data_IF_520493792575
#
_entry.id   IF_520493792575
#
_cell.length_a   1.000
_cell.length_b   1.000
_cell.length_c   1.000
_cell.angle_alpha   90.00
_cell.angle_beta   90.00
_cell.angle_gamma   90.00
#
_symmetry.space_group_name_H-M   'P 1'
#
loop_
_entity.id
_entity.type
_entity.pdbx_description
1 polymer ?
#
# COMPACT_ATOMS: atom_id res chain seq x y z
N UNK A 1 15.01 2.14 5.32
CA UNK A 1 13.98 2.93 6.02
C UNK A 1 14.26 4.07 6.37
N UNK A 2 15.01 3.68 7.53
CA UNK A 2 15.38 5.12 8.54
C UNK A 2 15.69 6.37 7.78
N UNK A 3 16.92 5.83 7.21
CA UNK A 3 17.59 7.32 6.16
C UNK A 3 16.87 8.22 5.47
N UNK A 4 16.01 7.34 4.93
CA UNK A 4 14.89 7.73 3.97
C UNK A 4 13.66 8.70 4.71
N UNK A 5 13.49 8.29 6.17
CA UNK A 5 12.27 8.78 6.71
C UNK A 5 13.14 10.10 7.11
N UNK A 6 14.59 9.99 7.91
CA UNK A 6 15.51 10.96 7.79
C UNK A 6 14.97 12.73 7.15
N UNK A 7 15.65 12.12 5.94
CA UNK A 7 15.54 12.64 4.55
C UNK A 7 14.11 13.47 4.09
N UNK A 8 12.99 12.85 4.33
CA UNK A 8 11.94 13.31 4.32
C UNK A 8 11.49 13.95 5.68
N UNK A 9 11.66 14.07 6.65
CA UNK A 9 11.11 14.73 8.46
C UNK A 9 10.27 13.91 8.22
N UNK A 10 9.56 12.52 7.91
CA UNK A 10 9.11 11.60 8.65
C UNK A 10 9.24 10.56 10.06
N UNK A 11 8.49 10.87 11.09
CA UNK A 11 8.40 9.91 11.74
C UNK A 11 8.50 8.34 11.39
N UNK A 12 9.39 7.54 12.23
CA UNK A 12 9.57 6.28 12.22
C UNK A 12 9.70 6.03 13.67
N UNK A 13 8.73 4.86 13.87
CA UNK A 13 9.00 3.72 15.16
C UNK A 13 9.02 2.64 14.80
N UNK A 14 10.21 1.44 14.63
CA UNK A 14 10.63 0.25 14.14
C UNK A 14 9.48 -0.33 14.77
N UNK A 15 8.53 -1.17 14.14
CA UNK A 15 7.50 -2.09 14.93
C UNK A 15 8.14 -3.54 15.51
N UNK A 16 7.21 -3.40 16.66
CA UNK A 16 7.60 -4.60 17.64
C UNK A 16 7.76 -5.94 17.30
N UNK A 17 6.95 -6.00 16.27
CA UNK A 17 6.62 -7.41 15.06
C UNK A 17 6.82 -7.07 14.05
N UNK A 18 8.03 -7.89 13.58
CA UNK A 18 7.79 -7.07 11.62
C UNK A 18 8.43 -8.61 11.12
N UNK A 19 7.91 -8.66 9.54
CA UNK A 19 6.96 -8.27 9.06
C UNK A 19 5.37 -8.19 9.77
N UNK A 20 4.53 -7.26 10.04
CA UNK A 20 3.48 -7.91 10.48
C UNK A 20 2.28 -8.35 9.25
N UNK A 21 1.33 -8.96 9.92
CA UNK A 21 -0.17 -9.51 9.14
C UNK A 21 -0.72 -8.34 8.45
N UNK A 22 -0.76 -7.91 7.28
CA UNK A 22 -2.24 -7.03 6.67
C UNK A 22 -2.80 -7.17 5.87
N UNK A 23 -3.19 -8.73 6.05
CA UNK A 23 -4.20 -9.20 5.28
C UNK A 23 -5.58 -8.42 4.86
N UNK A 24 -6.05 -8.19 6.09
CA UNK A 24 -7.25 -7.34 5.81
C UNK A 24 -7.24 -6.10 5.42
N UNK A 25 -6.04 -5.10 5.91
CA UNK A 25 -6.00 -4.29 5.16
C UNK A 25 -5.51 -4.14 3.80
N UNK A 26 -4.89 -5.10 3.20
CA UNK A 26 -4.47 -4.84 2.04
C UNK A 26 -5.95 -5.42 1.06
N UNK A 27 -6.57 -5.85 1.78
CA UNK A 27 -8.24 -6.32 1.38
C UNK A 27 -8.93 -4.94 0.90
N UNK A 28 -9.20 -4.40 2.22
CA UNK A 28 -9.72 -3.04 2.45
C UNK A 28 -8.70 -1.90 1.25
N UNK A 29 -8.06 -1.85 0.75
CA UNK A 29 -6.93 -0.96 0.20
C UNK A 29 -7.44 -1.68 -1.13
N UNK A 30 -7.32 -2.51 -1.59
CA UNK A 30 -7.84 -3.51 -2.90
C UNK A 30 -9.31 -3.22 -3.46
N UNK A 31 -9.75 -3.30 -1.88
CA UNK A 31 -11.64 -2.70 -2.29
C UNK A 31 -11.59 -1.39 -2.61
N UNK A 32 -11.53 -0.68 -2.01
CA UNK A 32 -11.13 0.82 -2.04
C UNK A 32 -10.32 1.61 -3.08
N UNK A 33 -9.53 0.63 -4.22
CA UNK A 33 -8.65 1.17 -5.32
C UNK A 33 -8.99 2.27 -5.62
N UNK A 34 -10.36 2.28 -6.55
CA UNK A 34 -10.95 3.67 -7.03
C UNK A 34 -11.90 4.33 -6.21
N UNK A 35 -11.38 4.21 -5.08
CA UNK A 35 -12.28 5.03 -4.24
C UNK A 35 -11.62 6.49 -3.63
N UNK A 36 -12.10 7.50 -3.44
CA UNK A 36 -12.06 8.91 -3.09
C UNK A 36 -11.05 9.07 -1.66
N UNK A 37 -11.15 7.96 -1.00
CA UNK A 37 -10.89 7.68 0.68
C UNK A 37 -9.50 6.52 0.58
N UNK A 38 -9.19 6.00 -0.45
CA UNK A 38 -7.93 4.90 -0.18
C UNK A 38 -6.46 5.69 -0.28
N UNK A 39 -5.80 6.75 -0.34
CA UNK A 39 -5.40 7.30 -0.20
C UNK A 39 -5.33 7.95 1.19
N UNK A 40 -6.11 8.61 2.34
CA UNK A 40 -6.34 8.58 3.38
C UNK A 40 -5.98 6.91 4.25
N UNK A 41 -6.55 6.08 3.52
CA UNK A 41 -6.53 4.40 4.12
C UNK A 41 -5.00 3.79 4.68
N UNK A 42 -4.51 4.19 3.28
CA UNK A 42 -3.03 3.57 3.11
C UNK A 42 -1.60 4.60 3.72
N UNK A 43 -2.22 5.51 4.12
CA UNK A 43 -1.51 6.55 5.15
C UNK A 43 -1.79 6.26 6.58
N UNK A 44 -3.08 6.18 6.99
CA UNK A 44 -3.62 5.80 8.14
C UNK A 44 -2.69 4.23 8.70
N UNK A 45 -2.54 3.59 7.39
CA UNK A 45 -2.24 2.29 7.94
C UNK A 45 -1.13 1.92 8.30
N UNK A 46 -0.21 2.37 7.16
CA UNK A 46 1.59 3.49 7.73
C UNK A 46 1.82 3.91 8.59
N UNK A 47 1.11 5.05 9.31
CA UNK A 47 0.68 5.82 10.17
C UNK A 47 0.79 4.97 11.89
N UNK A 48 -0.21 4.04 11.84
CA UNK A 48 -0.24 2.75 12.63
C UNK A 48 1.05 2.33 12.71
N UNK A 49 1.23 1.58 11.67
CA UNK A 49 2.50 0.44 11.68
C UNK A 49 3.53 0.98 12.11
N UNK A 50 3.83 2.29 11.22
CA UNK A 50 5.72 2.54 11.55
C UNK A 50 5.32 3.75 12.41
N UNK A 51 4.33 4.42 13.08
CA UNK A 51 4.82 5.62 14.02
C UNK A 51 3.98 5.10 15.27
N UNK A 52 2.94 4.54 15.33
CA UNK A 52 2.01 4.60 16.19
C UNK A 52 2.41 2.76 16.79
N UNK A 53 3.15 1.62 16.09
CA UNK A 53 3.62 0.65 16.78
C UNK A 53 2.33 -0.17 16.57
N UNK A 54 1.31 -0.29 16.38
CA UNK A 54 -0.30 -0.60 16.38
C UNK A 54 -0.16 -1.83 15.24
N UNK A 55 -0.52 -3.07 16.03
CA UNK A 55 -0.96 -4.06 14.98
C UNK A 55 -2.16 -3.89 14.02
N UNK A 56 -1.62 -3.97 12.82
CA UNK A 56 -2.60 -3.43 11.64
C UNK A 56 -2.95 -4.75 11.55
N UNK A 57 -2.81 -6.00 11.47
CA UNK A 57 -3.48 -7.44 11.26
C UNK A 57 -4.78 -7.69 12.34
N UNK A 58 -5.07 -6.72 13.49
CA UNK A 58 -5.94 -6.64 14.59
C UNK A 58 -7.00 -6.03 13.88
N UNK A 59 -8.45 -6.94 13.75
CA UNK A 59 -9.32 -6.32 13.34
C UNK A 59 -9.97 -4.89 14.05
N UNK A 60 -10.09 -5.04 15.54
CA UNK A 60 -9.85 -3.54 16.04
C UNK A 60 -9.13 -2.57 15.80
N UNK A 61 -7.94 -2.58 15.63
CA UNK A 61 -7.32 -1.55 14.94
C UNK A 61 -7.80 -1.04 13.66
N UNK A 62 -7.95 -2.07 12.43
CA UNK A 62 -8.16 -1.44 11.50
C UNK A 62 -9.88 -1.28 11.12
N UNK A 63 -10.50 -1.52 12.26
CA UNK A 63 -12.05 -0.88 12.33
C UNK A 63 -12.47 0.57 13.09
N UNK A 64 -11.28 0.79 14.04
CA UNK A 64 -10.86 2.12 14.30
C UNK A 64 -10.14 3.15 13.15
N UNK A 65 -9.41 2.70 12.34
CA UNK A 65 -8.94 3.34 11.67
C UNK A 65 -10.27 3.87 10.04
N UNK A 66 -11.39 2.65 9.79
CA UNK A 66 -12.07 2.47 9.35
C UNK A 66 -13.10 4.09 9.58
N UNK A 67 -13.34 4.14 10.93
CA UNK A 67 -14.14 5.09 11.93
C UNK A 67 -13.84 6.33 11.89
N UNK A 68 -12.00 6.24 11.60
CA UNK A 68 -11.63 7.66 11.87
C UNK A 68 -11.80 8.47 10.70
N UNK A 69 -11.78 7.26 9.72
CA UNK A 69 -11.73 7.97 8.40
C UNK A 69 -13.50 8.21 8.17
N UNK A 70 -14.24 8.24 8.84
CA UNK A 70 -16.03 8.16 8.71
C UNK A 70 -16.37 6.97 7.57
N UNK A 71 -15.80 5.97 7.54
CA UNK A 71 -15.99 4.63 6.41
C UNK A 71 -17.58 3.73 7.34
N UNK A 72 -18.24 3.51 6.48
CA UNK A 72 -18.93 2.19 7.23
C UNK A 72 -18.12 0.94 7.78
N UNK A 73 -17.77 1.02 8.74
CA UNK A 73 -16.52 -0.30 9.58
C UNK A 73 -16.94 -1.39 8.75
N UNK A 74 -18.47 -2.01 9.22
CA UNK A 74 -19.20 -3.31 9.28
C UNK A 74 -19.22 -3.69 7.75
N UNK A 75 -20.13 -2.88 7.01
CA UNK A 75 -19.61 -3.48 5.41
C UNK A 75 -18.16 -3.23 4.74
N UNK A 76 -17.57 -2.34 5.32
CA UNK A 76 -15.93 -2.74 4.49
C UNK A 76 -15.39 -3.64 4.71
N UNK A 77 -15.74 -4.43 6.26
CA UNK A 77 -14.92 -5.65 6.98
C UNK A 77 -15.94 -6.53 6.23
N UNK A 78 -17.13 -6.80 5.67
CA UNK A 78 -17.70 -7.80 5.74
C UNK A 78 -17.04 -7.86 3.64
N UNK A 79 -17.37 -6.44 3.08
CA UNK A 79 -16.96 -6.71 1.60
C UNK A 79 -15.48 -7.10 1.52
N UNK A 80 -14.65 -6.84 2.10
CA UNK A 80 -13.25 -7.20 2.17
C UNK A 80 -12.98 -8.06 2.36
N UNK A 81 -14.00 -9.07 3.38
CA UNK A 81 -13.98 -10.26 3.40
C UNK A 81 -14.70 -11.53 2.69
N UNK A 82 -15.28 -10.76 1.51
CA UNK A 82 -15.88 -11.29 0.54
C UNK A 82 -14.82 -12.66 -0.06
N UNK A 83 -15.32 -13.68 -0.80
CA UNK A 83 -14.56 -14.57 -1.65
C UNK A 83 -14.04 -13.77 -3.12
N UNK A 84 -14.92 -13.17 -3.44
CA UNK A 84 -14.68 -12.38 -4.42
C UNK A 84 -13.35 -11.28 -4.07
N UNK A 85 -13.51 -10.50 -3.34
CA UNK A 85 -12.31 -9.55 -3.17
C UNK A 85 -10.95 -10.57 -2.75
N UNK A 86 -11.39 -11.72 -1.86
CA UNK A 86 -10.08 -12.89 -1.85
C UNK A 86 -9.30 -12.70 -2.93
N UNK A 87 -10.44 -13.49 -3.79
CA UNK A 87 -9.34 -13.79 -5.60
C UNK A 87 -8.97 -12.72 -6.07
N UNK A 88 -9.69 -11.30 -6.02
CA UNK A 88 -9.10 -10.31 -6.54
C UNK A 88 -7.98 -9.91 -5.99
N UNK A 89 -7.38 -10.15 -4.27
CA UNK A 89 -6.02 -9.76 -3.95
C UNK A 89 -5.01 -10.76 -4.44
N UNK A 90 -5.27 -12.19 -4.80
CA UNK A 90 -4.62 -13.32 -5.10
C UNK A 90 -4.07 -13.00 -6.67
N UNK A 91 -5.16 -12.30 -7.32
CA UNK A 91 -5.25 -12.86 -8.70
C UNK A 91 -3.89 -11.48 -9.22
N UNK A 92 -4.25 -10.13 -8.30
CA UNK A 92 -3.45 -8.97 -8.06
C UNK A 92 -1.99 -9.11 -7.60
N UNK A 93 -1.74 -10.07 -6.48
CA UNK A 93 -0.51 -10.59 -6.14
C UNK A 93 0.24 -11.38 -7.30
N UNK A 94 -0.55 -12.88 -7.94
CA UNK A 94 0.52 -13.51 -9.40
C UNK A 94 0.67 -12.89 -10.51
N UNK A 95 -0.05 -11.57 -10.35
CA UNK A 95 0.39 -10.53 -11.57
C UNK A 95 1.49 -9.96 -11.36
N UNK A 96 1.93 -9.40 -9.87
CA UNK A 96 2.79 -8.81 -9.11
C UNK A 96 4.29 -9.97 -9.53
N UNK A 97 3.98 -11.11 -9.35
CA UNK A 97 4.81 -12.10 -9.44
C UNK A 97 5.27 -12.51 -10.80
N UNK A 98 4.44 -12.63 -12.07
CA UNK A 98 4.65 -12.80 -12.73
C UNK A 98 5.41 -11.38 -13.85
N UNK A 99 4.96 -9.90 -13.12
CA UNK A 99 6.15 -9.02 -13.74
C UNK A 99 7.11 -8.97 -13.32
N UNK A 100 7.59 -10.01 -12.11
CA UNK A 100 8.95 -9.87 -11.41
C UNK A 100 9.14 -9.03 -10.44
N UNK A 101 8.14 -8.70 -10.06
CA UNK A 101 8.27 -7.92 -8.98
C UNK A 101 8.43 -8.51 -7.35
N UNK A 102 9.68 -8.05 -6.73
CA UNK A 102 10.26 -8.63 -5.86
C UNK A 102 10.57 -7.53 -4.32
N UNK A 103 9.86 -6.50 -4.56
CA UNK A 103 10.06 -5.20 -3.65
C UNK A 103 8.96 -4.22 -4.16
N UNK A 104 9.23 -3.30 -2.92
CA UNK A 104 8.19 -2.24 -2.72
C UNK A 104 8.83 -1.24 -2.29
N UNK A 105 9.03 0.01 -3.00
CA UNK A 105 8.41 0.63 -4.25
C UNK A 105 8.88 0.13 -5.51
N UNK A 106 7.56 -0.28 -6.11
CA UNK A 106 8.18 -0.73 -7.77
C UNK A 106 7.25 0.02 -8.90
N UNK A 107 7.82 0.41 -9.48
CA UNK A 107 7.35 1.57 -10.94
C UNK A 107 7.43 0.71 -12.19
N UNK A 108 6.29 0.66 -13.00
CA UNK A 108 7.07 0.29 -15.02
C UNK A 108 6.52 2.03 -15.58
N UNK A 109 7.27 1.84 -16.47
CA UNK A 109 7.29 3.21 -17.60
C UNK A 109 7.29 1.87 -18.74
N UNK A 110 6.10 2.04 -19.55
CA UNK A 110 6.52 0.90 -20.87
C UNK A 110 6.43 -0.53 -20.48
N UNK A 111 7.92 -0.99 -21.03
CA UNK A 111 8.04 -2.15 -19.89
C UNK A 111 9.35 -2.05 -19.53
N UNK A 112 9.98 -1.40 -18.79
CA UNK A 112 11.11 -0.94 -18.23
C UNK A 112 10.50 -0.95 -16.36
N UNK A 113 11.34 -1.29 -15.82
CA UNK A 113 11.08 -1.75 -13.85
C UNK A 113 11.77 -0.87 -13.37
N UNK A 114 11.42 -0.02 -12.68
CA UNK A 114 12.17 0.78 -11.23
C UNK A 114 11.79 0.33 -9.92
N UNK A 115 12.79 -0.24 -9.39
CA UNK A 115 12.53 -0.86 -8.22
C UNK A 115 13.36 0.52 -6.99
N UNK A 116 12.68 0.81 -5.94
CA UNK A 116 12.70 1.52 -5.43
C UNK A 116 12.79 2.92 -5.45
N UNK A 117 12.51 3.60 -4.42
CA UNK A 117 11.61 4.90 -3.62
C UNK A 117 13.16 5.46 -4.63
N UNK A 118 14.18 5.51 -4.38
CA UNK A 118 15.03 6.31 -5.04
C UNK A 118 15.67 6.01 -6.90
N UNK A 119 14.67 5.36 -7.30
CA UNK A 119 14.31 5.14 -8.61
C UNK A 119 12.72 6.22 -9.15
N UNK A 120 12.25 6.45 -8.14
CA UNK A 120 10.89 7.46 -8.73
C UNK A 120 11.47 8.55 -10.00
N UNK A 121 12.36 9.11 -9.42
CA UNK A 121 13.10 10.53 -10.19
C UNK A 121 13.09 9.56 -11.75
N UNK A 122 13.78 8.67 -11.75
CA UNK A 122 14.66 7.85 -12.83
C UNK A 122 13.35 7.58 -13.98
N UNK A 123 12.35 7.38 -13.27
CA UNK A 123 11.03 6.72 -13.53
C UNK A 123 10.10 7.93 -14.44
N UNK A 124 10.29 9.04 -13.54
CA UNK A 124 9.46 9.81 -14.00
C UNK A 124 10.04 10.56 -15.21
N UNK A 125 11.48 11.04 -15.26
CA UNK A 125 12.87 11.39 -16.58
C UNK A 125 12.34 10.55 -17.45
N UNK A 126 12.21 9.00 -17.30
CA UNK A 126 11.75 7.93 -18.64
C UNK A 126 10.52 7.83 -19.10
N UNK A 127 9.57 8.44 -18.10
CA UNK A 127 8.11 9.02 -18.60
C UNK A 127 8.26 9.88 -20.15
N UNK A 128 9.43 11.00 -19.08
CA UNK A 128 9.22 12.49 -20.64
C UNK A 128 9.77 11.94 -21.74
N UNK A 129 10.71 11.06 -21.76
CA UNK A 129 11.68 10.09 -22.55
C UNK A 129 11.00 9.63 -23.35
N UNK A 130 9.69 8.78 -23.43
CA UNK A 130 8.73 8.12 -24.09
C UNK A 130 7.85 9.29 -24.47
N UNK A 131 7.35 10.05 -23.75
CA UNK A 131 6.39 11.10 -24.13
C UNK A 131 6.43 11.78 -25.62
N UNK A 132 8.30 11.98 -25.51
CA UNK A 132 8.95 13.01 -26.82
C UNK A 132 8.82 12.19 -28.02
N UNK A 133 9.21 10.76 -27.95
CA UNK A 133 9.27 9.61 -28.39
C UNK A 133 8.09 9.84 -29.82
N UNK A 134 6.87 9.78 -29.14
CA UNK A 134 5.67 9.89 -30.09
C UNK A 134 4.67 10.97 -30.75
#
# INVERSE_FOLDING_TARGET
MERQCRKYGLALTRPSTFPRAALLAMRIALLGANEPWIGAWCRQIMQLNFVGDRDIGSIDVVSEALDSLGLPVQSVIDAAQSDANKLRLREQTERAISKGIFGAPTFFVGGEMFWGNDRLEDALDYCDTIAARQ
#
